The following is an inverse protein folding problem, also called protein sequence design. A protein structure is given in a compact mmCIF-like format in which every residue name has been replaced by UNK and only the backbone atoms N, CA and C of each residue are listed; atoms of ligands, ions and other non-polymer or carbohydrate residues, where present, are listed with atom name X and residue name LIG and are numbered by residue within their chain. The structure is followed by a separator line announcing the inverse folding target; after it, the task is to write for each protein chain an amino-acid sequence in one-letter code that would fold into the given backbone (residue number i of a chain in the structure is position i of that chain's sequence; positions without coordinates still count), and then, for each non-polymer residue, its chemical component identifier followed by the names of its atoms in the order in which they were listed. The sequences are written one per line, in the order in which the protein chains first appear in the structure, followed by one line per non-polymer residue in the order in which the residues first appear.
data_IF_951389654313
#
_entry.id   IF_951389654313
#
_cell.length_a   1.000
_cell.length_b   1.000
_cell.length_c   1.000
_cell.angle_alpha   90.00
_cell.angle_beta   90.00
_cell.angle_gamma   90.00
#
_symmetry.space_group_name_H-M   'P 1'
#
loop_
_entity.id
_entity.type
_entity.pdbx_description
1 polymer ?
#
# COMPACT_ATOMS: atom_id res chain seq x y z
N UNK A 1 -10.19 -0.14 5.97
CA UNK A 1 -9.11 -0.60 6.61
C UNK A 1 -8.51 -0.17 7.60
N UNK A 2 -7.98 0.88 8.60
CA UNK A 2 -7.74 1.95 9.47
C UNK A 2 -8.60 1.30 10.60
N UNK A 3 -9.53 1.29 10.46
CA UNK A 3 -10.80 1.13 11.62
C UNK A 3 -11.21 -0.39 11.78
N UNK A 4 -11.20 -1.36 11.20
CA UNK A 4 -10.43 -3.04 10.94
C UNK A 4 -9.44 -3.41 11.91
N UNK A 5 -7.94 -2.71 11.36
CA UNK A 5 -7.28 -3.42 11.27
C UNK A 5 -6.63 -2.75 13.16
N UNK A 6 -7.41 -1.65 13.61
CA UNK A 6 -7.34 -1.29 15.05
C UNK A 6 -7.96 -2.11 16.06
N UNK A 7 -9.66 -2.78 15.34
CA UNK A 7 -10.21 -3.76 15.91
C UNK A 7 -9.32 -5.09 16.00
N UNK A 8 -8.76 -5.38 15.50
CA UNK A 8 -8.12 -6.64 15.03
C UNK A 8 -6.71 -6.22 15.91
N UNK A 9 -6.03 -5.42 15.77
CA UNK A 9 -5.02 -5.52 17.02
C UNK A 9 -5.50 -5.45 18.17
N UNK A 10 -6.46 -4.80 18.51
CA UNK A 10 -6.53 -4.71 20.33
C UNK A 10 -8.15 -5.66 20.54
N UNK A 11 -8.74 -6.43 19.72
CA UNK A 11 -9.36 -7.97 19.92
C UNK A 11 -9.10 -9.18 19.69
N UNK A 12 -8.37 -8.89 17.90
CA UNK A 12 -8.01 -10.26 17.81
C UNK A 12 -7.24 -11.08 17.94
N UNK A 13 -6.98 -12.19 18.12
CA UNK A 13 -6.22 -13.85 18.25
C UNK A 13 -4.95 -13.75 17.34
N UNK A 14 -4.56 -13.19 16.48
CA UNK A 14 -3.26 -12.96 15.62
C UNK A 14 -2.09 -13.42 16.51
N UNK A 15 -1.12 -13.78 16.03
CA UNK A 15 -0.03 -13.78 16.86
C UNK A 15 0.43 -12.19 16.61
N UNK A 16 1.55 -12.21 17.65
CA UNK A 16 2.39 -10.77 18.06
C UNK A 16 3.02 -10.52 16.95
N UNK A 17 3.73 -11.08 15.87
CA UNK A 17 4.50 -10.69 14.45
C UNK A 17 3.20 -10.06 13.30
N UNK A 18 1.81 -10.68 13.36
CA UNK A 18 0.70 -10.01 12.39
C UNK A 18 0.30 -8.73 13.33
N UNK A 19 0.13 -8.55 14.66
CA UNK A 19 -0.03 -7.76 14.72
C UNK A 19 0.34 -6.38 14.75
N UNK A 20 1.91 -7.01 14.89
CA UNK A 20 3.16 -5.95 14.39
C UNK A 20 2.94 -5.32 13.08
N UNK A 21 3.03 -5.88 12.09
CA UNK A 21 2.83 -5.86 10.70
C UNK A 21 1.48 -4.99 10.81
N UNK A 22 0.64 -5.63 11.31
CA UNK A 22 -1.07 -4.76 10.69
C UNK A 22 -0.79 -3.09 11.52
N UNK A 23 0.03 -3.16 12.52
CA UNK A 23 0.30 -1.73 12.93
C UNK A 23 1.36 -0.78 12.25
N UNK A 24 2.20 -1.33 11.67
CA UNK A 24 2.83 -0.46 10.62
C UNK A 24 1.84 -0.52 9.67
N UNK A 25 1.08 -1.71 8.92
CA UNK A 25 0.46 -0.79 7.96
C UNK A 25 -1.03 0.38 8.49
N UNK A 26 -1.11 0.05 9.55
CA UNK A 26 -1.87 1.40 10.34
C UNK A 26 -1.16 2.86 10.60
N UNK A 27 -0.07 2.91 10.43
CA UNK A 27 1.01 4.21 10.44
C UNK A 27 1.18 4.16 9.13
N UNK A 28 1.18 3.86 8.13
CA UNK A 28 1.19 3.96 6.65
C UNK A 28 -0.10 4.72 6.31
N UNK A 29 -1.31 4.26 6.66
CA UNK A 29 -2.15 4.95 6.54
C UNK A 29 -2.80 5.96 6.99
N UNK A 30 -1.82 6.13 8.15
CA UNK A 30 -1.94 7.63 8.94
C UNK A 30 -1.17 8.27 7.77
N UNK A 31 -0.07 8.15 7.64
CA UNK A 31 0.98 8.82 6.87
C UNK A 31 0.50 9.22 5.51
N UNK A 32 -0.05 8.27 4.59
CA UNK A 32 -0.46 8.27 3.30
C UNK A 32 -2.39 9.66 3.33
N UNK A 33 -2.86 9.38 4.66
CA UNK A 33 -4.14 10.23 4.76
C UNK A 33 -3.34 12.00 4.98
N UNK A 34 -2.06 11.42 5.76
CA UNK A 34 -1.98 13.10 5.96
C UNK A 34 -0.64 13.64 4.73
N UNK A 35 0.03 12.82 3.89
CA UNK A 35 0.33 13.48 3.11
C UNK A 35 -0.48 13.88 1.55
N UNK A 36 -2.18 13.04 1.80
CA UNK A 36 -2.88 13.64 0.59
C UNK A 36 -3.82 14.70 1.04
N UNK A 37 -4.14 15.04 2.48
CA UNK A 37 -4.26 16.27 2.90
C UNK A 37 -3.20 17.45 2.91
N UNK A 38 -1.63 17.12 3.21
CA UNK A 38 -1.10 18.16 3.01
C UNK A 38 -0.82 19.02 1.15
N UNK A 39 -0.88 17.61 0.15
CA UNK A 39 -1.26 17.75 -1.16
C UNK A 39 -2.82 18.76 -1.15
N UNK A 40 -3.45 18.63 -0.69
CA UNK A 40 -4.56 19.86 -0.53
C UNK A 40 -4.61 20.89 -0.24
N UNK A 41 -4.06 20.78 0.91
CA UNK A 41 -3.38 22.21 1.91
C UNK A 41 -2.70 23.30 1.19
N UNK A 42 -1.56 22.99 0.96
CA UNK A 42 -0.42 23.31 -0.34
C UNK A 42 -0.50 23.28 -1.52
N UNK A 43 -1.27 23.30 -2.30
CA UNK A 43 -2.03 22.85 -3.71
C UNK A 43 -1.13 24.24 -4.25
N UNK A 44 -1.43 25.59 -3.68
CA UNK A 44 -1.37 26.71 -4.11
C UNK A 44 0.04 26.80 -4.41
N UNK A 45 0.72 26.39 -3.54
CA UNK A 45 2.24 26.57 -3.25
C UNK A 45 2.97 25.39 -4.39
N UNK A 46 2.21 24.43 -4.66
CA UNK A 46 3.25 23.63 -4.98
C UNK A 46 2.85 23.52 -6.60
N UNK A 47 1.66 24.12 -7.01
CA UNK A 47 1.33 25.52 -8.12
C UNK A 47 2.35 26.28 -8.25
N UNK A 48 2.37 26.99 -7.51
CA UNK A 48 3.37 28.16 -7.90
C UNK A 48 5.21 27.55 -7.94
N UNK A 49 5.32 26.52 -7.34
CA UNK A 49 6.78 25.78 -7.56
C UNK A 49 6.97 25.09 -8.82
N UNK A 50 5.62 24.68 -9.15
CA UNK A 50 5.98 23.65 -10.62
C UNK A 50 5.82 24.89 -11.44
N UNK A 51 5.07 26.07 -11.96
CA UNK A 51 5.17 26.93 -12.43
C UNK A 51 6.30 27.99 -12.75
N UNK A 52 6.82 28.00 -11.35
CA UNK A 52 8.24 28.66 -11.43
C UNK A 52 8.82 27.48 -12.24
N UNK A 53 9.46 26.08 -12.29
CA UNK A 53 10.52 25.36 -12.51
C UNK A 53 9.98 25.33 -13.89
N UNK A 54 9.29 25.35 -14.81
CA UNK A 54 8.37 25.72 -15.98
C UNK A 54 9.00 26.64 -16.46
N UNK A 55 8.75 27.95 -15.72
CA UNK A 55 9.56 29.00 -16.36
C UNK A 55 11.20 29.16 -16.38
N UNK A 56 11.99 28.38 -15.17
CA UNK A 56 13.05 28.54 -15.53
C UNK A 56 13.50 27.74 -16.13
N UNK A 57 13.24 26.44 -17.04
CA UNK A 57 13.19 25.71 -17.65
C UNK A 57 12.93 26.42 -19.39
N UNK A 58 12.70 26.79 -19.61
CA UNK A 58 12.14 28.13 -20.69
C UNK A 58 13.29 29.26 -21.20
N UNK A 59 13.48 29.77 -19.59
CA UNK A 59 14.51 30.96 -19.84
C UNK A 59 15.59 30.35 -19.84
N UNK A 60 16.84 29.13 -20.48
CA UNK A 60 17.72 28.49 -20.45
C UNK A 60 17.59 28.87 -22.02
N UNK A 61 18.81 29.48 -22.14
CA UNK A 61 19.35 30.22 -23.44
C UNK A 61 20.85 29.15 -23.86
N UNK A 62 21.17 28.28 -23.45
CA UNK A 62 22.15 27.19 -23.72
C UNK A 62 21.60 25.87 -24.11
N UNK A 63 21.77 25.47 -25.00
CA UNK A 63 21.69 23.72 -25.11
C UNK A 63 22.66 22.87 -24.12
N UNK A 64 23.78 23.27 -23.68
CA UNK A 64 24.57 22.31 -22.65
C UNK A 64 23.39 22.36 -21.34
N UNK A 65 22.91 23.77 -20.83
CA UNK A 65 22.23 23.98 -19.81
C UNK A 65 20.91 22.92 -19.74
N UNK A 66 20.23 23.07 -20.95
CA UNK A 66 19.26 22.00 -21.10
C UNK A 66 19.33 20.76 -21.38
N UNK A 67 20.43 19.81 -21.53
CA UNK A 67 20.87 18.82 -21.45
C UNK A 67 20.70 17.96 -20.13
N UNK A 68 21.49 19.13 -19.25
CA UNK A 68 21.59 18.87 -17.80
C UNK A 68 20.22 18.61 -17.08
N UNK A 69 19.67 20.00 -17.52
CA UNK A 69 18.42 19.84 -16.50
C UNK A 69 17.23 18.69 -17.40
N UNK A 70 17.22 18.49 -18.25
CA UNK A 70 16.78 16.80 -19.02
C UNK A 70 17.10 15.73 -18.40
N UNK A 71 18.64 15.60 -18.03
CA UNK A 71 18.85 14.52 -17.31
C UNK A 71 18.65 14.65 -15.81
N UNK A 72 18.47 15.48 -15.19
CA UNK A 72 17.51 15.32 -13.79
C UNK A 72 16.36 15.23 -13.30
N UNK A 73 15.35 15.93 -14.93
CA UNK A 73 14.48 15.25 -14.90
C UNK A 73 14.07 14.18 -14.90
N UNK A 74 14.69 13.32 -16.26
CA UNK A 74 14.91 11.74 -16.11
C UNK A 74 15.15 11.11 -15.22
N UNK A 75 16.65 11.39 -14.03
CA UNK A 75 16.64 10.67 -13.30
C UNK A 75 15.58 10.56 -12.14
N UNK A 76 15.02 11.83 -11.88
CA UNK A 76 13.82 11.90 -10.86
C UNK A 76 12.47 11.10 -11.48
N UNK A 77 12.30 10.81 -12.45
CA UNK A 77 11.25 10.00 -13.25
C UNK A 77 11.37 8.77 -12.97
N UNK A 78 13.25 7.77 -12.97
CA UNK A 78 13.74 7.05 -13.02
C UNK A 78 12.99 6.61 -11.56
N UNK A 79 14.04 7.36 -10.60
CA UNK A 79 13.66 7.03 -8.98
C UNK A 79 12.18 6.97 -8.81
N UNK A 80 11.41 7.96 -9.35
CA UNK A 80 10.13 7.34 -8.81
C UNK A 80 9.22 6.72 -9.43
N UNK A 81 9.52 6.27 -10.23
CA UNK A 81 9.03 4.91 -11.10
C UNK A 81 9.92 3.48 -9.80
N UNK A 82 10.90 3.73 -10.26
CA UNK A 82 11.26 2.40 -8.99
C UNK A 82 10.67 2.37 -7.63
N UNK A 83 10.37 3.66 -6.90
CA UNK A 83 9.55 3.60 -5.50
C UNK A 83 8.57 2.83 -5.80
N UNK A 84 8.02 3.48 -6.99
CA UNK A 84 6.44 2.73 -7.01
C UNK A 84 6.53 1.14 -7.26
N UNK A 85 7.40 0.56 -8.43
CA UNK A 85 8.03 -0.62 -8.61
C UNK A 85 7.83 -1.30 -7.58
N UNK A 86 9.07 -0.79 -6.32
CA UNK A 86 8.95 -1.54 -5.02
C UNK A 86 7.90 -1.34 -4.03
N UNK A 87 6.96 -0.28 -4.27
CA UNK A 87 5.84 -0.29 -3.29
C UNK A 87 4.66 -1.68 -3.55
N UNK A 88 5.00 -1.64 -5.15
CA UNK A 88 3.71 -2.53 -5.44
C UNK A 88 4.04 -3.91 -5.11
N UNK A 89 5.12 -3.99 -5.24
CA UNK A 89 6.09 -5.08 -5.19
C UNK A 89 6.05 -5.99 -3.65
N UNK A 90 5.78 -5.05 -3.07
CA UNK A 90 5.51 -5.20 -1.62
C UNK A 90 4.40 -5.76 -1.27
N UNK A 91 3.52 -4.54 -1.96
CA UNK A 91 1.76 -5.23 -1.69
C UNK A 91 1.41 -6.57 -2.38
N UNK A 92 2.29 -6.67 -3.20
CA UNK A 92 1.81 -8.18 -3.74
C UNK A 92 2.41 -9.15 -2.90
N UNK A 93 3.47 -8.95 -2.70
CA UNK A 93 3.80 -9.91 -1.47
C UNK A 93 3.12 -9.91 -0.13
N UNK A 94 2.17 -9.08 0.23
CA UNK A 94 1.03 -9.39 1.37
C UNK A 94 -0.02 -10.28 1.15
N UNK A 95 -0.32 -10.55 -0.23
CA UNK A 95 -1.49 -11.09 -0.93
C UNK A 95 -1.15 -12.62 -1.21
N UNK A 96 0.58 -12.52 -1.93
CA UNK A 96 0.99 -13.98 -2.77
C UNK A 96 1.41 -15.15 -1.52
N UNK A 97 2.50 -14.31 -0.62
CA UNK A 97 2.62 -15.08 0.56
C UNK A 97 1.71 -15.95 1.22
N UNK A 98 0.50 -15.38 1.96
CA UNK A 98 -0.50 -16.53 2.34
C UNK A 98 -0.97 -17.29 1.69
N UNK A 99 -1.70 -16.58 0.01
CA UNK A 99 -2.28 -17.59 -1.22
C UNK A 99 -1.07 -19.15 -1.31
N UNK A 100 -0.19 -18.62 -1.35
CA UNK A 100 1.17 -19.91 -1.52
C UNK A 100 1.05 -20.41 -0.37
N UNK A 101 1.40 -20.25 0.46
CA UNK A 101 1.98 -20.87 2.14
C UNK A 101 0.37 -21.32 2.36
N UNK A 102 -0.85 -20.83 2.15
CA UNK A 102 -1.93 -21.52 2.51
C UNK A 102 -1.98 -22.45 1.81
N UNK A 103 -2.00 -23.57 2.54
CA UNK A 103 -1.91 -25.01 2.23
C UNK A 103 -2.13 -25.49 1.20
N UNK A 104 -1.83 -25.96 0.39
CA UNK A 104 -1.85 -26.83 -1.04
C UNK A 104 -2.81 -27.86 -0.80
N UNK A 105 -2.35 -28.32 1.04
CA UNK A 105 -3.23 -29.80 1.53
C UNK A 105 -4.67 -29.21 1.87
N UNK A 106 -6.07 -28.54 1.46
CA UNK A 106 -7.19 -28.80 1.18
C UNK A 106 -7.32 -30.55 1.73
N UNK A 107 -6.68 -31.14 2.26
CA UNK A 107 -6.71 -32.48 3.08
C UNK A 107 -7.92 -31.83 4.37
N UNK A 108 -8.96 -32.84 3.70
CA UNK A 108 -10.71 -32.69 4.12
C UNK A 108 -10.32 -33.01 5.38
N UNK A 109 -9.63 -33.11 6.82
CA UNK A 109 -9.30 -33.30 7.90
C UNK A 109 -8.84 -32.24 8.75
N UNK A 110 -8.51 -31.05 8.91
CA UNK A 110 -8.34 -29.81 10.03
C UNK A 110 -9.63 -29.17 9.72
N UNK A 111 -10.55 -29.59 10.56
CA UNK A 111 -12.13 -29.43 11.50
C UNK A 111 -12.02 -27.64 12.09
N UNK A 112 -10.73 -27.32 12.27
CA UNK A 112 -10.88 -26.45 13.23
C UNK A 112 -9.90 -25.11 12.66
N UNK A 113 -9.35 -24.85 11.59
CA UNK A 113 -8.45 -23.81 11.08
C UNK A 113 -9.62 -22.93 10.56
N UNK A 114 -10.19 -21.51 10.56
CA UNK A 114 -11.00 -20.46 10.60
C UNK A 114 -10.05 -19.94 9.19
N UNK A 115 -10.03 -19.83 7.79
CA UNK A 115 -9.84 -19.60 6.78
C UNK A 115 -9.22 -18.33 6.87
N UNK A 116 -10.07 -17.34 8.41
CA UNK A 116 -9.88 -15.59 8.15
C UNK A 116 -8.56 -15.55 9.25
N UNK A 117 -8.07 -16.52 9.39
CA UNK A 117 -6.44 -16.35 9.86
C UNK A 117 -5.39 -16.42 8.88
N UNK A 118 -5.88 -16.83 7.60
CA UNK A 118 -4.96 -17.12 6.13
C UNK A 118 -5.38 -15.96 5.23
N UNK A 119 -6.12 -14.76 5.35
CA UNK A 119 -6.04 -14.08 4.87
C UNK A 119 -4.67 -12.99 5.05
N UNK A 120 -4.37 -12.50 3.80
CA UNK A 120 -3.65 -11.66 3.32
C UNK A 120 -2.97 -10.11 4.44
N UNK A 121 -4.23 -9.38 4.90
CA UNK A 121 -4.35 -9.53 6.59
C UNK A 121 -5.35 -10.13 7.46
N UNK A 122 -4.86 -10.95 8.33
CA UNK A 122 -6.04 -11.86 9.20
C UNK A 122 -6.89 -10.74 9.64
N UNK A 123 -8.24 -11.36 9.57
CA UNK A 123 -9.62 -10.91 10.52
C UNK A 123 -10.17 -12.17 11.35
N UNK A 124 -9.27 -12.02 12.23
CA UNK A 124 -9.81 -12.79 12.96
C UNK A 124 -11.09 -12.28 14.07
N UNK A 125 -10.82 -11.05 14.44
CA UNK A 125 -12.00 -10.50 15.55
C UNK A 125 -13.35 -10.51 14.74
N UNK A 126 -13.15 -10.06 13.10
CA UNK A 126 -14.12 -9.83 12.37
C UNK A 126 -14.91 -10.88 11.98
N UNK A 127 -13.92 -12.51 11.57
CA UNK A 127 -14.44 -13.10 10.50
C UNK A 127 -14.25 -14.46 11.13
N UNK A 128 -13.90 -14.71 12.08
CA UNK A 128 -13.42 -16.17 12.82
C UNK A 128 -14.39 -16.86 13.22
N UNK A 129 -16.35 -16.21 13.19
CA UNK A 129 -16.95 -17.22 13.68
C UNK A 129 -17.87 -17.36 12.45
N UNK A 130 -17.23 -17.08 11.27
CA UNK A 130 -18.21 -17.15 10.29
C UNK A 130 -17.77 -18.46 9.24
N UNK A 131 -18.64 -19.35 8.60
CA UNK A 131 -18.06 -19.89 7.52
C UNK A 131 -17.75 -19.31 6.10
N UNK A 132 -16.30 -18.89 5.89
CA UNK A 132 -15.84 -18.53 4.66
C UNK A 132 -16.28 -19.31 3.65
N UNK A 133 -16.73 -18.88 2.54
CA UNK A 133 -16.38 -19.59 1.37
C UNK A 133 -15.45 -19.50 0.23
N UNK A 134 -14.94 -20.34 -0.23
CA UNK A 134 -13.73 -19.79 -1.12
C UNK A 134 -13.66 -18.57 -2.11
N UNK A 135 -14.90 -17.94 -3.12
CA UNK A 135 -15.18 -17.26 -3.23
C UNK A 135 -15.28 -15.70 -2.70
N UNK A 136 -15.87 -15.64 -1.44
CA UNK A 136 -15.61 -14.74 -0.40
C UNK A 136 -14.58 -14.51 0.33
N UNK A 137 -13.26 -15.31 0.39
CA UNK A 137 -12.03 -15.36 1.22
C UNK A 137 -11.03 -14.80 -0.46
N UNK A 138 -11.42 -15.20 -1.55
CA UNK A 138 -10.92 -14.58 -2.83
C UNK A 138 -11.27 -13.22 -3.20
N UNK A 139 -12.69 -12.95 -2.90
CA UNK A 139 -12.99 -11.35 -2.94
C UNK A 139 -12.33 -10.69 -2.03
N UNK A 140 -12.11 -11.00 -0.55
CA UNK A 140 -11.56 -10.11 0.68
C UNK A 140 -10.17 -9.77 0.32
N UNK A 141 -9.34 -10.79 -0.17
CA UNK A 141 -8.20 -10.72 -0.46
C UNK A 141 -8.15 -10.15 -1.52
N UNK A 142 -8.63 -9.58 -2.49
CA UNK A 142 -8.16 -9.05 -3.34
C UNK A 142 -8.57 -7.37 -3.00
N UNK A 143 -9.84 -7.26 -2.09
CA UNK A 143 -9.96 -5.88 -2.08
C UNK A 143 -9.04 -5.16 -0.79
N UNK A 144 -8.55 -6.50 0.10
CA UNK A 144 -7.58 -6.12 0.95
C UNK A 144 -6.15 -5.57 -0.06
N UNK A 145 -6.02 -6.31 -1.26
CA UNK A 145 -4.87 -6.36 -2.61
C UNK A 145 -4.94 -4.45 -2.96
N UNK A 146 -6.28 -4.20 -3.14
CA UNK A 146 -6.61 -3.14 -4.13
C UNK A 146 -5.87 -1.95 -3.03
N UNK A 147 -6.84 -1.84 -2.08
CA UNK A 147 -6.20 -1.48 -0.73
C UNK A 147 -5.10 -0.44 -0.07
N UNK A 148 -4.34 -1.95 -0.21
CA UNK A 148 -3.28 -1.63 0.11
C UNK A 148 -2.20 -0.88 -0.91
N UNK A 149 -2.59 -1.36 -2.22
CA UNK A 149 -2.38 -0.81 -3.55
C UNK A 149 -2.40 0.81 -3.46
N UNK A 150 -3.39 1.31 -3.16
CA UNK A 150 -3.96 2.52 -3.15
C UNK A 150 -3.29 2.98 -2.00
N UNK A 151 -3.12 2.60 -1.02
CA UNK A 151 -2.14 3.19 0.15
C UNK A 151 -0.81 3.17 0.22
N UNK A 152 -0.02 2.61 -0.99
CA UNK A 152 0.91 2.47 -1.33
C UNK A 152 1.30 3.81 -2.24
N UNK A 153 0.37 3.85 -3.25
CA UNK A 153 0.65 5.16 -4.09
C UNK A 153 0.25 6.74 -3.33
N UNK A 154 -0.36 6.67 -2.32
CA UNK A 154 -0.41 7.95 -1.74
C UNK A 154 0.62 8.00 -0.33
N UNK A 155 0.70 7.01 -0.13
CA UNK A 155 2.60 7.26 0.37
C UNK A 155 3.52 7.63 -0.13
N UNK A 156 3.43 7.01 -1.44
CA UNK A 156 4.80 7.93 -2.27
C UNK A 156 4.64 9.07 -3.02
N UNK A 157 3.21 9.79 -2.31
CA UNK A 157 2.84 11.30 -2.74
C UNK A 157 2.81 11.55 -3.82
N UNK A 158 1.52 10.86 -4.28
CA UNK A 158 0.96 10.87 -5.52
C UNK A 158 -0.44 11.17 -5.57
#
# INVERSE_FOLDING_TARGET
MMVVLFLEIVFGKADMYLKLDALMVMFCNVLSVLKLLSFRIYAKNLIRNFSSAVNDYLAIDTEEKRIIMRRHAYIGRIVCYSILFFAYFASCIFVVVPLILGDNNVQVNKSNINPASELPMPLTWTLQNYKISATLYLTISLVQHVLLMLNSTCNCGK
#
